data_IF_766140581227
#
_entry.id   IF_766140581227
#
_cell.length_a   1.000
_cell.length_b   1.000
_cell.length_c   1.000
_cell.angle_alpha   90.00
_cell.angle_beta   90.00
_cell.angle_gamma   90.00
#
_symmetry.space_group_name_H-M   'P 1'
#
loop_
_entity.id
_entity.type
_entity.pdbx_description
1 polymer ?
#
# COMPACT_ATOMS: atom_id res chain seq x y z
N UNK A 1 -0.33 13.56 -25.37
CA UNK A 1 -1.34 12.22 -25.25
C UNK A 1 -1.55 12.98 -23.70
N UNK A 2 -2.80 13.03 -23.04
CA UNK A 2 -2.98 13.21 -21.76
C UNK A 2 -2.59 11.97 -20.89
N UNK A 3 -1.48 12.32 -20.02
CA UNK A 3 -1.12 11.47 -19.24
C UNK A 3 -2.46 11.20 -18.43
N UNK A 4 -2.34 9.19 -18.18
CA UNK A 4 -3.89 8.28 -17.26
C UNK A 4 -2.95 9.03 -15.92
N UNK A 5 -4.52 9.58 -14.87
CA UNK A 5 -4.32 10.29 -14.09
C UNK A 5 -3.70 8.89 -12.66
N UNK A 6 -3.03 8.92 -12.03
CA UNK A 6 -2.49 8.02 -10.88
C UNK A 6 -3.42 7.99 -9.82
N UNK A 7 -2.94 6.15 -9.76
CA UNK A 7 -3.72 5.71 -8.87
C UNK A 7 -3.32 6.28 -7.61
N UNK A 8 -4.72 6.04 -6.58
CA UNK A 8 -4.21 6.51 -5.66
C UNK A 8 -4.86 5.48 -4.42
N UNK A 9 -3.39 4.93 -3.21
CA UNK A 9 -3.90 3.72 -2.46
C UNK A 9 -4.10 4.87 -0.91
N UNK A 10 -5.19 5.15 -0.18
CA UNK A 10 -5.35 6.18 0.71
C UNK A 10 -4.85 5.39 2.37
N UNK A 11 -3.84 5.92 2.89
CA UNK A 11 -3.56 4.79 4.06
C UNK A 11 -3.31 5.65 5.35
N UNK A 12 -4.63 6.49 5.17
CA UNK A 12 -4.73 7.38 6.89
C UNK A 12 -5.05 6.67 7.68
N UNK A 13 -6.07 5.61 7.44
CA UNK A 13 -6.67 4.49 8.17
C UNK A 13 -5.68 3.44 9.16
N UNK A 14 -4.72 3.15 8.48
CA UNK A 14 -3.51 1.76 8.50
C UNK A 14 -2.50 2.57 9.21
N UNK A 15 -1.32 2.69 7.76
CA UNK A 15 -0.36 3.36 8.31
C UNK A 15 0.43 4.82 8.81
N UNK A 16 -0.48 5.72 8.06
CA UNK A 16 -0.46 7.23 8.64
C UNK A 16 -0.29 6.95 10.13
N UNK A 17 -1.54 6.60 10.75
CA UNK A 17 -1.73 6.77 12.47
C UNK A 17 -0.85 5.78 13.06
N UNK A 18 -1.02 4.43 12.26
CA UNK A 18 0.47 3.88 12.97
C UNK A 18 1.97 4.96 13.39
N UNK A 19 2.03 5.50 12.07
CA UNK A 19 3.51 5.79 12.48
C UNK A 19 3.05 7.11 13.35
N UNK A 20 2.09 8.15 13.08
CA UNK A 20 2.15 9.19 14.42
C UNK A 20 1.21 9.11 15.75
N UNK A 21 0.14 8.10 15.43
CA UNK A 21 -0.41 8.01 16.53
C UNK A 21 -0.13 6.51 17.16
N UNK A 22 0.71 5.62 17.18
CA UNK A 22 1.12 4.59 17.53
C UNK A 22 -0.11 3.64 17.29
N UNK A 23 -0.80 3.77 16.73
CA UNK A 23 -1.98 2.94 16.23
C UNK A 23 -2.86 2.95 17.27
N UNK A 24 -3.52 4.17 17.87
CA UNK A 24 -3.95 4.23 18.88
C UNK A 24 -5.19 5.20 18.37
N UNK A 25 -5.44 5.15 16.72
CA UNK A 25 -6.80 5.78 16.65
C UNK A 25 -8.06 4.84 16.75
N UNK A 26 -8.74 4.98 17.57
CA UNK A 26 -9.84 4.62 17.92
C UNK A 26 -11.38 4.34 16.43
N UNK A 27 -11.97 3.31 15.95
CA UNK A 27 -12.93 3.36 15.11
C UNK A 27 -14.16 4.45 15.42
N UNK A 28 -14.37 4.60 16.70
CA UNK A 28 -15.39 5.94 16.82
C UNK A 28 -14.16 7.47 15.79
N UNK A 29 -13.32 7.55 16.47
CA UNK A 29 -12.76 8.69 15.72
C UNK A 29 -12.33 8.82 14.26
N UNK A 30 -12.55 7.08 13.55
CA UNK A 30 -12.13 7.24 12.27
C UNK A 30 -13.47 7.10 11.24
N UNK A 31 -14.63 6.97 12.29
CA UNK A 31 -16.11 6.42 11.79
C UNK A 31 -16.76 8.04 11.04
N UNK A 32 -16.82 9.20 11.29
CA UNK A 32 -16.72 10.50 11.04
C UNK A 32 -16.17 10.72 9.62
N UNK A 33 -15.54 10.31 9.25
CA UNK A 33 -14.63 10.73 7.83
C UNK A 33 -15.28 10.00 6.62
N UNK A 34 -15.60 8.45 7.13
CA UNK A 34 -15.44 7.22 6.06
C UNK A 34 -16.38 7.18 5.29
N UNK A 35 -18.18 8.06 5.62
CA UNK A 35 -18.61 8.37 4.66
C UNK A 35 -18.25 9.58 3.44
N UNK A 36 -17.42 10.27 3.84
CA UNK A 36 -16.38 10.99 2.45
C UNK A 36 -15.75 10.24 1.38
N UNK A 37 -14.80 9.81 2.61
CA UNK A 37 -13.78 8.80 1.97
C UNK A 37 -14.29 7.83 1.17
N UNK A 38 -15.41 6.89 1.19
CA UNK A 38 -16.30 6.14 -0.08
C UNK A 38 -16.76 7.34 -0.96
N UNK A 39 -16.95 8.13 -1.19
CA UNK A 39 -17.45 9.30 -2.61
C UNK A 39 -15.87 9.17 -3.37
N UNK A 40 -14.83 8.61 -2.95
CA UNK A 40 -13.15 9.51 -3.21
C UNK A 40 -13.14 7.95 -3.89
N UNK A 41 -12.72 8.11 -5.68
CA UNK A 41 -12.26 6.92 -6.28
C UNK A 41 -10.77 6.31 -6.21
N UNK A 42 -10.53 5.96 -4.61
CA UNK A 42 -9.37 5.26 -4.64
C UNK A 42 -9.02 4.00 -5.46
N UNK A 43 -7.53 3.70 -5.86
CA UNK A 43 -7.49 2.72 -6.00
C UNK A 43 -7.77 1.24 -4.49
N UNK A 44 -7.78 2.08 -3.48
CA UNK A 44 -7.75 0.78 -2.26
C UNK A 44 -7.45 2.08 -1.24
N UNK A 45 -8.32 1.21 0.04
CA UNK A 45 -7.82 2.22 1.26
C UNK A 45 -6.91 1.12 2.50
N UNK A 46 -6.39 1.37 2.29
CA UNK A 46 -5.32 0.33 3.68
C UNK A 46 -5.87 1.03 5.02
N UNK A 47 -6.58 -0.33 5.64
CA UNK A 47 -6.80 0.00 6.98
C UNK A 47 -7.03 -0.85 7.76
N UNK A 48 -6.18 -1.71 7.36
CA UNK A 48 -6.01 -3.16 8.14
C UNK A 48 -4.54 -3.75 8.51
N UNK A 49 -4.06 -4.40 9.42
CA UNK A 49 -2.82 -4.87 9.10
C UNK A 49 -2.53 -5.62 10.67
N UNK A 50 -1.03 -6.30 10.68
CA UNK A 50 -0.72 -6.73 11.77
C UNK A 50 -0.85 -5.79 13.37
N UNK A 51 -0.12 -4.45 13.34
CA UNK A 51 0.18 -3.93 14.18
C UNK A 51 -1.64 -3.16 14.54
N UNK A 52 -2.70 -2.73 13.65
CA UNK A 52 -3.55 -2.59 14.08
C UNK A 52 -4.54 -3.79 15.06
N UNK A 53 -4.25 -4.97 14.09
CA UNK A 53 -4.74 -6.30 15.01
C UNK A 53 -4.46 -6.63 16.81
N UNK A 54 -2.80 -6.05 16.70
CA UNK A 54 -2.74 -6.38 17.88
C UNK A 54 -2.99 -5.14 18.80
N UNK A 55 -3.12 -3.64 18.20
CA UNK A 55 -3.43 -2.85 18.91
C UNK A 55 -4.60 -2.86 19.23
N UNK A 56 -5.91 -2.84 18.48
CA UNK A 56 -7.14 -3.30 19.14
C UNK A 56 -7.10 -3.96 20.20
N UNK A 57 -6.60 -5.28 20.26
CA UNK A 57 -6.84 -6.06 21.60
C UNK A 57 -6.25 -5.50 22.90
N UNK A 58 -4.67 -4.95 22.57
CA UNK A 58 -3.86 -4.39 24.12
C UNK A 58 -4.34 -3.31 24.33
N UNK A 59 -4.83 -2.36 23.26
CA UNK A 59 -4.48 -0.93 24.14
C UNK A 59 -6.16 -0.37 23.47
N UNK A 60 -7.05 -0.56 22.82
CA UNK A 60 -8.38 0.02 22.38
C UNK A 60 -9.55 -0.93 23.43
N UNK A 61 -9.43 -1.88 23.27
CA UNK A 61 -10.59 -2.58 23.96
C UNK A 61 -11.47 -2.89 22.53
N UNK A 62 -10.65 -3.07 21.28
CA UNK A 62 -11.68 -3.55 20.46
C UNK A 62 -12.08 -4.78 19.66
N UNK A 63 -12.83 -5.39 19.04
CA UNK A 63 -12.38 -6.53 18.86
C UNK A 63 -12.23 -6.33 16.98
N UNK A 64 -10.84 -6.84 16.47
CA UNK A 64 -9.84 -6.55 15.34
C UNK A 64 -11.20 -6.71 13.71
N UNK A 65 -11.17 -7.86 14.21
CA UNK A 65 -12.60 -8.12 12.88
C UNK A 65 -13.88 -7.86 13.13
N UNK A 66 -14.04 -7.34 14.20
CA UNK A 66 -15.43 -5.86 13.97
C UNK A 66 -14.96 -4.74 13.62
N UNK A 67 -14.08 -4.14 13.99
CA UNK A 67 -13.50 -3.24 13.30
C UNK A 67 -13.11 -2.93 11.59
N UNK A 68 -13.11 -4.57 11.22
CA UNK A 68 -12.82 -4.90 9.94
C UNK A 68 -14.30 -4.80 9.00
N UNK A 69 -15.26 -5.53 9.71
CA UNK A 69 -16.33 -5.24 9.42
C UNK A 69 -16.91 -4.20 9.19
N UNK A 70 -17.39 -3.20 10.10
CA UNK A 70 -17.30 -2.09 10.39
C UNK A 70 -17.12 -1.22 8.91
N UNK A 71 -15.38 -1.47 9.07
CA UNK A 71 -14.96 -0.66 7.67
C UNK A 71 -15.68 -1.30 6.20
N UNK A 72 -15.94 -2.72 6.15
CA UNK A 72 -16.59 -2.81 4.92
C UNK A 72 -17.83 -2.38 4.93
N UNK A 73 -18.78 -2.54 6.14
CA UNK A 73 -19.88 -1.53 5.57
C UNK A 73 -19.82 -0.52 5.71
N UNK A 74 -19.10 0.87 6.13
CA UNK A 74 -19.14 1.87 6.29
C UNK A 74 -18.46 2.31 4.86
N UNK A 75 -17.88 1.54 3.99
CA UNK A 75 -16.86 1.77 2.54
C UNK A 75 -17.51 0.62 1.74
N UNK A 76 -18.39 0.62 1.02
CA UNK A 76 -18.91 -0.27 0.29
C UNK A 76 -17.98 -0.29 -0.73
N UNK A 77 -17.96 1.04 -1.17
CA UNK A 77 -17.44 0.97 -2.67
C UNK A 77 -15.78 1.15 -2.80
N UNK A 78 -15.09 1.06 -2.09
CA UNK A 78 -13.67 1.15 -1.80
C UNK A 78 -13.37 0.17 -1.73
N UNK A 79 -12.09 -0.52 -2.29
CA UNK A 79 -11.35 -1.74 -2.17
C UNK A 79 -10.83 -1.49 -0.74
N UNK A 80 -10.77 -2.26 0.29
CA UNK A 80 -9.88 -2.55 1.66
C UNK A 80 -8.91 -3.59 1.73
N UNK A 81 -7.81 -2.65 1.98
CA UNK A 81 -6.21 -3.33 1.69
C UNK A 81 -5.87 -3.54 2.78
N UNK A 82 -5.21 -4.75 3.38
CA UNK A 82 -4.23 -5.21 4.65
C UNK A 82 -2.94 -5.35 3.80
N UNK A 83 -1.87 -4.91 5.14
CA UNK A 83 -0.81 -5.43 5.02
C UNK A 83 -1.01 -6.81 5.72
N UNK A 84 0.48 -7.50 5.55
CA UNK A 84 0.17 -8.97 5.38
C UNK A 84 2.09 -9.12 5.96
N UNK A 85 2.59 -10.10 6.65
CA UNK A 85 3.79 -10.32 6.84
C UNK A 85 4.09 -11.53 6.46
N UNK A 86 3.65 -12.00 5.07
CA UNK A 86 4.35 -13.42 4.85
C UNK A 86 4.21 -14.32 5.72
N UNK A 87 4.61 -15.35 5.82
CA UNK A 87 4.89 -16.40 6.41
C UNK A 87 4.33 -15.94 8.29
N UNK A 88 4.90 -14.88 8.50
CA UNK A 88 4.62 -14.27 9.82
C UNK A 88 3.13 -13.97 9.85
N UNK A 89 2.75 -13.64 9.13
CA UNK A 89 1.30 -13.37 9.42
C UNK A 89 1.17 -11.35 10.20
N UNK A 90 0.34 -11.56 11.39
CA UNK A 90 0.34 -10.43 12.03
C UNK A 90 1.61 -10.35 13.05
N UNK A 91 2.15 -11.49 13.31
CA UNK A 91 2.86 -11.91 14.49
C UNK A 91 4.55 -11.69 14.08
N UNK A 92 5.45 -12.06 14.94
CA UNK A 92 6.80 -11.59 14.74
C UNK A 92 7.60 -13.77 14.70
N UNK A 93 6.97 -14.42 14.42
CA UNK A 93 7.21 -15.74 14.05
C UNK A 93 6.37 -16.05 12.75
N UNK A 94 7.23 -17.04 11.95
CA UNK A 94 6.54 -18.26 11.52
C UNK A 94 5.44 -18.54 12.18
N UNK A 95 4.30 -18.68 11.16
CA UNK A 95 2.81 -19.65 11.71
C UNK A 95 3.34 -20.61 10.78
N UNK A 96 2.48 -22.15 10.68
CA UNK A 96 2.67 -23.23 9.95
C UNK A 96 1.66 -22.81 8.53
N UNK A 97 1.34 -23.27 7.68
CA UNK A 97 0.74 -23.17 6.06
C UNK A 97 -0.82 -22.55 6.51
N UNK A 98 -1.29 -24.13 7.01
CA UNK A 98 -2.66 -23.83 7.25
C UNK A 98 -3.09 -22.96 7.90
N UNK A 99 -2.30 -22.59 8.75
CA UNK A 99 -3.03 -20.99 9.63
C UNK A 99 -2.60 -20.12 9.10
N UNK A 100 -1.69 -19.68 7.83
CA UNK A 100 -1.86 -18.62 6.82
C UNK A 100 -3.20 -18.72 5.85
N UNK A 101 -3.24 -19.89 5.28
CA UNK A 101 -4.17 -20.51 4.60
C UNK A 101 -5.67 -19.91 5.38
N UNK A 102 -6.16 -20.38 6.44
CA UNK A 102 -6.90 -19.76 6.98
C UNK A 102 -7.17 -18.54 7.34
N UNK A 103 -5.92 -17.23 8.22
CA UNK A 103 -6.48 -16.35 8.44
C UNK A 103 -6.32 -15.83 7.04
N UNK A 104 -6.01 -15.85 5.80
CA UNK A 104 -6.12 -15.26 4.40
C UNK A 104 -7.86 -15.35 4.15
N UNK A 105 -7.99 -16.49 4.29
CA UNK A 105 -9.56 -17.08 3.72
C UNK A 105 -10.59 -16.19 4.74
N UNK A 106 -10.04 -15.92 5.79
CA UNK A 106 -11.22 -15.22 7.02
C UNK A 106 -10.59 -13.93 6.69
N UNK A 107 -9.67 -13.27 6.22
CA UNK A 107 -9.43 -11.70 5.69
C UNK A 107 -10.57 -11.38 4.80
N UNK A 108 -10.33 -12.42 3.94
CA UNK A 108 -10.98 -11.62 2.42
C UNK A 108 -12.83 -11.99 2.50
N UNK A 109 -13.29 -13.28 3.60
CA UNK A 109 -14.51 -13.76 4.32
C UNK A 109 -14.96 -12.07 4.87
N UNK A 110 -14.20 -11.22 5.41
CA UNK A 110 -14.62 -10.25 6.20
C UNK A 110 -14.60 -9.15 5.58
N UNK A 111 -13.86 -8.88 4.39
CA UNK A 111 -13.93 -7.61 3.36
C UNK A 111 -12.61 -7.43 2.85
N UNK A 112 -11.81 -8.21 2.60
CA UNK A 112 -10.35 -7.66 2.58
C UNK A 112 -10.38 -8.08 1.01
N UNK A 113 -10.01 -6.53 -0.07
CA UNK A 113 -10.32 -6.51 -1.76
C UNK A 113 -8.34 -6.94 -1.78
N UNK A 114 -7.66 -6.29 -1.35
CA UNK A 114 -6.41 -6.03 -1.38
C UNK A 114 -5.33 -6.68 -0.40
N UNK A 115 -4.31 -7.90 -0.84
CA UNK A 115 -3.36 -8.16 0.37
C UNK A 115 -1.95 -7.57 -0.07
N UNK A 116 -1.49 -6.46 0.58
CA UNK A 116 -0.09 -6.65 0.65
C UNK A 116 0.86 -7.49 1.60
N UNK A 117 1.84 -7.88 0.50
CA UNK A 117 2.53 -8.98 1.00
C UNK A 117 3.85 -8.85 1.09
N UNK A 118 4.73 -9.01 2.17
CA UNK A 118 5.42 -7.96 2.30
C UNK A 118 6.84 -9.40 3.12
N UNK A 119 7.98 -9.46 3.00
CA UNK A 119 9.06 -10.01 3.69
C UNK A 119 9.86 -8.47 4.00
N UNK A 120 10.55 -8.35 5.09
CA UNK A 120 11.12 -7.32 5.39
C UNK A 120 12.93 -7.56 4.51
N UNK A 121 13.62 -9.08 4.72
CA UNK A 121 14.23 -9.24 3.90
C UNK A 121 14.23 -9.44 2.89
N UNK A 122 13.26 -9.49 1.85
CA UNK A 122 12.73 -10.10 0.45
C UNK A 122 13.28 -11.69 0.27
N UNK A 123 12.88 -11.96 1.19
CA UNK A 123 12.72 -13.82 0.61
C UNK A 123 11.38 -14.43 0.41
N UNK A 124 11.51 -14.38 -0.90
CA UNK A 124 10.31 -14.64 -1.38
C UNK A 124 9.58 -15.97 -1.05
N UNK A 125 10.46 -16.85 -0.45
CA UNK A 125 10.15 -18.24 0.29
C UNK A 125 8.92 -17.69 1.58
N UNK A 126 8.95 -16.65 1.80
CA UNK A 126 8.37 -16.31 2.99
C UNK A 126 6.85 -15.47 2.81
N UNK A 127 6.90 -15.43 1.23
CA UNK A 127 5.39 -14.86 0.57
C UNK A 127 4.76 -16.29 -0.31
N UNK A 128 5.35 -17.61 -0.26
CA UNK A 128 4.36 -18.35 -1.30
C UNK A 128 3.25 -18.61 -0.73
N UNK A 129 3.02 -19.32 0.63
CA UNK A 129 1.89 -19.40 1.18
C UNK A 129 0.55 -18.65 0.95
N UNK A 130 1.04 -16.96 1.39
CA UNK A 130 0.58 -16.35 1.62
C UNK A 130 -0.18 -15.90 0.45
N UNK A 131 0.78 -15.56 -0.67
CA UNK A 131 0.53 -15.61 -2.26
C UNK A 131 -0.41 -16.07 -2.73
N UNK A 132 -0.15 -17.82 -2.82
CA UNK A 132 -1.21 -18.68 -2.82
C UNK A 132 -2.74 -18.58 -2.60
N UNK A 133 -2.53 -18.15 -1.45
CA UNK A 133 -3.84 -18.32 -0.33
C UNK A 133 -4.69 -16.96 -0.79
N UNK A 134 -4.22 -16.17 -1.23
CA UNK A 134 -4.68 -14.69 -1.52
C UNK A 134 -5.21 -15.10 -3.00
N UNK A 135 -4.34 -15.45 -3.61
CA UNK A 135 -5.17 -15.62 -5.16
C UNK A 135 -5.88 -16.96 -5.18
N UNK A 136 -6.23 -17.99 -4.53
CA UNK A 136 -6.96 -19.07 -4.54
C UNK A 136 -8.27 -18.22 -3.83
N UNK A 137 -8.41 -17.11 -2.92
CA UNK A 137 -9.35 -16.85 -2.03
C UNK A 137 -10.09 -15.24 -2.86
N UNK A 138 -9.48 -15.08 -3.65
CA UNK A 138 -9.70 -14.19 -4.95
C UNK A 138 -9.69 -13.03 -4.85
N UNK A 139 -8.82 -12.64 -3.73
CA UNK A 139 -8.13 -11.45 -3.33
C UNK A 139 -6.92 -10.37 -4.40
N UNK A 140 -6.84 -9.39 -4.80
CA UNK A 140 -5.85 -8.86 -5.32
C UNK A 140 -4.82 -8.94 -4.46
N UNK A 141 -3.30 -9.39 -5.00
CA UNK A 141 -2.26 -10.03 -4.26
C UNK A 141 -1.20 -8.90 -4.96
N UNK A 142 -0.59 -8.18 -3.81
CA UNK A 142 0.07 -7.19 -3.62
C UNK A 142 1.63 -7.20 -3.14
N UNK A 143 2.71 -7.80 -4.40
CA UNK A 143 3.69 -8.44 -3.77
C UNK A 143 4.62 -7.16 -3.26
N UNK A 144 5.25 -6.74 -2.44
CA UNK A 144 6.28 -5.93 -1.44
C UNK A 144 8.23 -6.42 -2.07
N UNK A 145 8.45 -5.23 -2.86
CA UNK A 145 10.11 -4.83 -2.16
C UNK A 145 10.44 -4.35 -1.34
N UNK A 146 10.97 -4.37 -0.31
CA UNK A 146 11.24 -4.00 1.01
C UNK A 146 12.25 -3.01 0.83
N UNK A 147 12.68 -2.20 0.08
CA UNK A 147 13.01 -1.02 -0.04
C UNK A 147 14.83 -0.64 0.84
N UNK A 148 15.73 -0.51 0.64
CA UNK A 148 16.80 -0.84 1.49
C UNK A 148 17.99 -0.17 0.72
N UNK A 149 19.05 0.51 1.51
CA UNK A 149 20.59 0.67 0.83
C UNK A 149 21.92 -0.08 1.44
N UNK A 150 22.09 -1.08 0.63
CA UNK A 150 23.25 -1.74 0.90
C UNK A 150 23.98 -2.07 -0.70
N UNK A 151 25.50 -2.62 -0.54
CA UNK A 151 26.08 -2.86 -1.02
C UNK A 151 25.40 -4.20 -2.27
N UNK A 152 24.45 -4.77 -2.07
CA UNK A 152 23.68 -6.05 -2.79
C UNK A 152 22.69 -5.25 -2.98
N UNK A 153 21.93 -4.57 -2.20
CA UNK A 153 20.77 -3.91 -3.07
C UNK A 153 20.74 -2.47 -3.94
N UNK A 154 20.29 -3.09 -5.25
CA UNK A 154 20.52 -2.54 -6.23
C UNK A 154 19.32 -2.63 -7.26
N UNK A 155 19.13 -2.24 -8.44
CA UNK A 155 17.54 -1.89 -9.15
C UNK A 155 17.56 -3.58 -9.69
N UNK A 156 19.19 -4.13 -10.47
CA UNK A 156 18.88 -5.46 -11.05
C UNK A 156 18.33 -5.89 -9.79
N UNK A 157 19.21 -6.51 -8.73
CA UNK A 157 18.47 -6.99 -7.68
C UNK A 157 16.58 -6.57 -7.58
N UNK A 158 16.31 -5.21 -7.51
CA UNK A 158 14.78 -5.33 -6.87
C UNK A 158 14.08 -5.90 -7.96
N UNK A 159 14.50 -5.39 -9.88
CA UNK A 159 13.89 -6.01 -10.74
C UNK A 159 14.16 -7.54 -11.14
N UNK A 160 14.87 -8.26 -10.02
CA UNK A 160 14.91 -10.04 -9.95
C UNK A 160 13.43 -10.16 -8.97
N UNK A 161 13.42 -9.81 -8.30
CA UNK A 161 12.86 -10.16 -6.91
C UNK A 161 11.66 -9.64 -7.39
N UNK A 162 10.95 -8.48 -7.89
CA UNK A 162 9.79 -8.12 -8.48
C UNK A 162 9.45 -8.98 -9.51
N UNK A 163 10.24 -9.57 -10.81
CA UNK A 163 9.66 -10.86 -11.69
C UNK A 163 9.45 -11.69 -10.59
N UNK A 164 10.10 -12.38 -9.57
CA UNK A 164 9.56 -13.51 -9.16
C UNK A 164 8.36 -13.63 -8.37
N UNK A 165 8.29 -12.02 -7.79
CA UNK A 165 7.09 -11.78 -7.43
C UNK A 165 6.13 -12.31 -8.42
N UNK A 166 6.43 -11.85 -9.66
CA UNK A 166 5.21 -11.15 -10.56
C UNK A 166 4.74 -12.99 -11.29
N UNK A 167 5.70 -13.52 -10.75
CA UNK A 167 5.83 -15.02 -11.73
C UNK A 167 5.17 -16.05 -10.39
N UNK A 168 5.12 -15.94 -8.97
CA UNK A 168 4.87 -16.37 -7.88
C UNK A 168 3.20 -15.71 -7.70
N UNK A 169 2.52 -14.89 -9.08
CA UNK A 169 1.29 -14.75 -9.02
C UNK A 169 0.99 -13.34 -8.31
N UNK A 170 1.71 -12.60 -8.09
CA UNK A 170 1.39 -11.22 -7.51
C UNK A 170 0.53 -10.28 -8.83
N UNK A 171 -0.43 -9.62 -8.71
CA UNK A 171 -1.34 -8.93 -9.56
C UNK A 171 -0.53 -7.29 -9.35
N UNK A 172 0.35 -7.07 -8.71
CA UNK A 172 0.79 -5.64 -8.53
C UNK A 172 2.43 -5.44 -7.91
N UNK A 173 2.78 -4.95 -8.02
CA UNK A 173 4.11 -4.84 -7.00
C UNK A 173 4.34 -3.58 -6.62
N UNK A 174 4.80 -3.35 -4.88
CA UNK A 174 4.89 -2.10 -4.35
C UNK A 174 6.47 -1.90 -4.13
N UNK A 175 6.70 -0.55 -4.24
CA UNK A 175 8.01 -0.59 -3.55
C UNK A 175 8.16 -0.07 -2.35
N UNK A 176 8.36 -0.85 -1.29
CA UNK A 176 7.79 -0.07 -0.21
C UNK A 176 9.41 0.01 0.63
N UNK A 177 9.43 1.81 0.48
CA UNK A 177 10.32 2.52 1.19
C UNK A 177 9.84 3.03 2.66
N UNK A 178 10.25 1.86 3.60
CA UNK A 178 9.46 2.10 4.98
C UNK A 178 10.86 3.01 6.14
N UNK A 179 11.41 3.08 5.44
CA UNK A 179 12.54 4.20 6.20
C UNK A 179 12.86 5.73 5.37
N UNK A 180 12.43 5.41 4.48
CA UNK A 180 12.12 7.33 3.45
C UNK A 180 13.78 7.38 2.77
N UNK A 181 14.68 6.38 2.50
CA UNK A 181 15.62 6.28 1.85
C UNK A 181 15.91 6.59 0.54
N UNK A 182 14.50 6.57 -0.38
CA UNK A 182 14.12 6.52 -1.87
C UNK A 182 14.38 7.58 -2.43
N UNK A 183 15.22 8.33 -2.89
CA UNK A 183 15.58 9.46 -3.68
C UNK A 183 15.14 9.83 -4.74
N UNK A 184 14.66 11.21 -5.34
CA UNK A 184 13.64 11.29 -6.67
C UNK A 184 14.30 10.68 -7.90
N UNK A 185 15.61 10.78 -8.24
CA UNK A 185 15.93 10.17 -9.13
C UNK A 185 16.24 8.58 -9.11
N UNK A 186 16.97 7.93 -8.09
CA UNK A 186 16.36 6.53 -7.52
C UNK A 186 14.98 5.94 -7.62
N UNK A 187 14.25 6.72 -7.56
CA UNK A 187 12.97 5.99 -7.69
C UNK A 187 12.32 6.29 -8.98
N UNK A 188 13.07 7.43 -10.10
CA UNK A 188 12.80 7.42 -11.55
C UNK A 188 13.57 6.13 -12.18
N UNK A 189 14.58 5.96 -11.64
CA UNK A 189 15.39 4.45 -12.32
C UNK A 189 14.77 3.75 -11.81
N UNK A 190 14.45 3.01 -11.09
CA UNK A 190 13.95 1.59 -10.79
C UNK A 190 12.62 1.81 -11.11
N UNK A 191 11.73 2.75 -10.81
CA UNK A 191 10.58 2.46 -11.29
C UNK A 191 10.45 2.31 -13.10
N UNK A 192 11.53 2.66 -13.38
CA UNK A 192 11.61 2.86 -15.29
C UNK A 192 11.90 1.68 -15.44
N UNK A 193 12.94 0.98 -14.68
CA UNK A 193 13.47 -0.69 -14.72
C UNK A 193 12.12 -1.53 -14.61
N UNK A 194 11.01 -1.14 -13.75
CA UNK A 194 10.34 -2.29 -13.28
C UNK A 194 9.36 -1.97 -14.37
N UNK A 195 9.00 -0.98 -14.87
CA UNK A 195 7.74 -0.85 -15.83
C UNK A 195 8.16 -1.14 -17.14
N UNK A 196 9.67 -1.50 -17.43
CA UNK A 196 10.20 -1.74 -18.83
C UNK A 196 10.09 -3.81 -18.97
N UNK A 197 10.13 -4.23 -17.41
CA UNK A 197 10.16 -5.60 -17.39
C UNK A 197 8.75 -6.48 -16.73
N UNK A 198 8.38 -5.48 -15.85
CA UNK A 198 6.80 -6.07 -14.73
C UNK A 198 5.23 -6.13 -16.52
N UNK A 199 4.81 -7.04 -16.23
CA UNK A 199 3.37 -6.63 -16.83
C UNK A 199 2.20 -5.87 -16.30
N UNK A 200 2.69 -6.16 -15.04
CA UNK A 200 1.60 -6.24 -13.94
C UNK A 200 1.94 -3.92 -13.33
N UNK A 201 0.85 -3.90 -12.77
CA UNK A 201 1.18 -2.28 -12.35
C UNK A 201 2.18 -2.13 -11.16
N UNK A 202 3.09 -1.44 -10.78
CA UNK A 202 4.00 -0.93 -10.18
C UNK A 202 3.30 0.33 -9.18
N UNK A 203 3.42 0.36 -7.85
CA UNK A 203 2.85 1.47 -6.59
C UNK A 203 4.07 1.95 -6.31
N UNK A 204 4.04 3.03 -5.35
CA UNK A 204 4.88 3.43 -4.50
C UNK A 204 5.06 4.04 -3.58
N UNK A 205 5.35 3.45 -2.29
CA UNK A 205 5.01 3.44 -1.12
C UNK A 205 6.22 4.31 -0.13
N UNK A 206 6.20 5.33 0.61
CA UNK A 206 7.98 5.93 0.87
C UNK A 206 7.22 6.68 2.26
N UNK A 207 7.99 6.41 3.13
CA UNK A 207 7.59 7.35 4.35
C UNK A 207 7.89 8.65 3.82
N UNK A 208 7.91 9.40 4.71
CA UNK A 208 8.16 11.00 4.68
C UNK A 208 9.72 11.40 5.70
N UNK A 209 9.99 10.84 6.10
CA UNK A 209 11.01 10.49 7.26
C UNK A 209 12.11 11.57 6.97
N UNK A 210 12.40 11.34 5.85
CA UNK A 210 13.67 11.81 5.28
C UNK A 210 12.89 13.50 4.59
N UNK A 211 11.86 13.96 4.55
CA UNK A 211 11.46 14.86 4.18
C UNK A 211 11.05 14.87 1.97
N UNK A 212 12.03 13.88 1.66
CA UNK A 212 11.89 13.68 0.39
C UNK A 212 10.63 12.79 -0.69
N UNK A 213 9.66 11.82 0.01
CA UNK A 213 8.75 10.99 -0.74
C UNK A 213 7.96 11.90 -1.49
N UNK A 214 7.88 13.43 -1.31
CA UNK A 214 6.84 14.32 -2.82
C UNK A 214 7.71 14.26 -3.56
N UNK A 215 8.93 14.54 -3.56
CA UNK A 215 9.92 15.25 -4.93
C UNK A 215 9.80 13.15 -5.04
N UNK A 216 10.10 12.20 -4.42
CA UNK A 216 10.63 11.11 -5.25
C UNK A 216 9.26 9.91 -5.53
N UNK A 217 7.84 10.50 -5.60
CA UNK A 217 6.88 9.97 -5.84
C UNK A 217 6.54 11.06 -7.22
N UNK A 218 7.16 12.29 -7.03
CA UNK A 218 6.42 13.00 -8.09
C UNK A 218 7.34 12.61 -9.35
N UNK A 219 8.66 11.95 -9.42
CA UNK A 219 9.71 11.24 -10.19
C UNK A 219 9.10 9.75 -10.35
N UNK A 220 9.06 9.32 -9.65
CA UNK A 220 8.39 7.86 -9.84
C UNK A 220 7.16 7.88 -10.81
N UNK A 221 6.11 8.79 -10.68
CA UNK A 221 5.07 9.21 -11.52
C UNK A 221 5.47 9.84 -12.85
N UNK A 222 6.39 10.44 -13.25
CA UNK A 222 7.00 10.70 -14.35
C UNK A 222 7.63 9.43 -14.89
N UNK A 223 8.44 8.22 -14.35
CA UNK A 223 9.01 7.31 -14.83
C UNK A 223 7.49 6.19 -14.98
N UNK A 224 6.78 5.98 -15.04
CA UNK A 224 5.58 6.03 -15.47
C UNK A 224 5.16 4.28 -14.40
N UNK A 225 5.07 4.82 -12.80
CA UNK A 225 4.06 4.25 -11.36
C UNK A 225 2.84 4.43 -11.84
N UNK A 226 2.20 3.50 -11.46
CA UNK A 226 0.66 3.33 -11.98
C UNK A 226 -0.62 3.55 -10.37
N UNK A 227 0.50 3.38 -9.42
CA UNK A 227 -0.26 3.73 -7.97
C UNK A 227 1.22 4.40 -7.03
N UNK A 228 0.46 5.18 -6.34
CA UNK A 228 0.76 6.01 -4.94
C UNK A 228 0.15 5.80 -3.73
N UNK A 229 0.79 5.71 -2.47
CA UNK A 229 0.53 5.68 -1.14
C UNK A 229 0.76 7.11 -1.13
N UNK A 230 -0.34 7.56 -0.51
CA UNK A 230 -0.85 8.77 0.52
C UNK A 230 -1.53 8.75 1.58
N UNK A 231 -1.36 9.97 2.71
CA UNK A 231 -2.02 9.95 3.91
C UNK A 231 -2.99 11.32 3.74
N UNK A 232 -4.29 11.34 3.79
CA UNK A 232 -5.09 12.48 4.05
C UNK A 232 -4.48 13.51 4.72
N UNK A 233 -4.06 15.39 4.36
CA UNK A 233 -3.03 16.23 5.14
C UNK A 233 -3.11 16.04 6.75
N UNK A 234 -4.14 15.64 7.43
CA UNK A 234 -4.20 15.82 9.19
C UNK A 234 -2.97 15.20 9.30
N UNK A 235 -3.04 13.29 8.97
CA UNK A 235 -2.24 12.57 9.18
C UNK A 235 -0.99 12.34 8.20
N UNK A 236 -0.72 13.41 7.59
CA UNK A 236 0.61 13.18 6.59
C UNK A 236 1.89 14.03 7.07
N UNK A 237 3.46 13.68 6.67
CA UNK A 237 4.20 13.99 6.88
C UNK A 237 5.12 13.68 8.16
N UNK A 238 5.78 13.61 8.42
CA UNK A 238 6.87 13.34 9.23
C UNK A 238 7.10 12.12 9.26
N UNK A 239 7.07 11.02 9.75
CA UNK A 239 7.02 9.71 9.56
C UNK A 239 6.11 8.99 8.52
N UNK A 240 5.39 9.65 8.82
CA UNK A 240 3.56 8.95 8.00
C UNK A 240 4.44 9.30 6.54
N UNK A 241 3.31 9.68 5.75
CA UNK A 241 3.37 9.52 4.03
C UNK A 241 3.16 10.98 3.62
N UNK A 242 3.08 11.40 2.32
CA UNK A 242 3.02 12.48 1.66
C UNK A 242 1.35 12.57 1.56
N UNK A 243 1.33 14.22 1.62
CA UNK A 243 -0.27 13.96 1.61
C UNK A 243 -1.12 14.19 0.48
N UNK A 244 -2.12 13.06 0.11
CA UNK A 244 -2.97 13.41 -0.81
C UNK A 244 -3.35 14.44 -1.62
N UNK A 245 -3.33 15.13 -1.27
CA UNK A 245 -3.91 16.59 -2.17
C UNK A 245 -3.00 16.78 -2.52
N UNK A 246 -1.60 16.14 -2.66
CA UNK A 246 -0.40 17.04 -3.72
C UNK A 246 -0.82 16.44 -4.88
N UNK A 247 -0.70 15.07 -4.86
CA UNK A 247 -0.38 14.49 -6.16
C UNK A 247 -1.75 14.79 -6.85
N UNK A 248 -3.35 14.81 -6.50
CA UNK A 248 -4.01 14.67 -6.51
C UNK A 248 -4.24 15.99 -7.42
N UNK A 249 -3.50 17.05 -6.78
CA UNK A 249 -3.75 18.48 -7.58
C UNK A 249 -2.85 18.61 -8.51
N UNK A 250 -1.46 17.93 -8.79
CA UNK A 250 -0.52 17.80 -9.98
C UNK A 250 -1.54 17.12 -11.12
N UNK A 251 -1.95 15.57 -10.73
CA UNK A 251 -1.99 14.37 -11.16
C UNK A 251 -3.46 14.95 -12.34
N UNK A 252 -4.69 14.79 -11.06
CA UNK A 252 -6.21 15.00 -11.98
C UNK A 252 -6.25 16.06 -12.32
N UNK A 253 -6.32 17.48 -11.44
CA UNK A 253 -6.58 18.71 -11.38
C UNK A 253 -5.92 19.67 -12.79
N UNK A 254 -4.96 19.06 -12.68
CA UNK A 254 -4.07 19.84 -13.96
C UNK A 254 -4.68 18.92 -15.75
N UNK A 255 -5.02 17.25 -15.73
CA UNK A 255 -5.21 17.07 -16.40
C UNK A 255 -6.60 17.48 -16.90
N UNK A 256 -7.73 17.74 -15.91
CA UNK A 256 -9.11 18.40 -16.02
C UNK A 256 -9.06 19.68 -16.74
N UNK A 257 -7.72 20.72 -16.04
CA UNK A 257 -7.70 22.37 -17.05
C UNK A 257 -6.96 22.03 -18.11
N UNK A 258 -6.04 21.14 -18.45
CA UNK A 258 -5.42 21.19 -19.93
C UNK A 258 -7.00 20.85 -21.11
N UNK A 259 -7.69 19.30 -20.34
CA UNK A 259 -9.11 18.92 -21.23
C UNK A 259 -10.13 20.45 -21.24
N UNK A 260 -10.01 21.69 -20.46
CA UNK A 260 -10.86 22.50 -20.37
C UNK A 260 -10.60 23.53 -21.52
N UNK A 261 -9.01 23.40 -21.56
CA UNK A 261 -8.35 24.98 -22.37
C UNK A 261 -8.29 24.50 -23.94
N UNK A 262 -9.23 23.07 -23.81
CA UNK A 262 -9.19 22.26 -25.99
C UNK A 262 -10.16 22.39 -26.18
N UNK A 263 -11.57 22.91 -25.04
CA UNK A 263 -13.09 23.20 -25.69
C UNK A 263 -13.00 24.74 -25.90
N UNK A 264 -11.98 25.47 -25.97
CA UNK A 264 -12.04 26.87 -26.40
C UNK A 264 -11.12 27.20 -27.65
#
# INVERSE_FOLDING_TARGET
MAKKPIKITEVVLRDAHQSLLATRMTMDEMRPILPEMDKIPYFSVECWGGATFDSCIRFLDEDPWERLRILRKELPHQKLQMLFRGQNMLGYRPYADDAVEYFVKKSVANGIDVIRIFDALNDARNLQTAIKSANKEGAHVQGCISYTLSPVHNNEYYVKYAKTLEEMGANSICIKDMAGLLTPYTCYELVKELKNTLSIPVDIHSHYTAGLASMSLLKGIEAGADIVDTAMSPLSGGTSHMATESPVSYTHLSAMRAASSLVR
#
